data_IF_510742576348
#
_entry.id   IF_510742576348
#
_cell.length_a   1.000
_cell.length_b   1.000
_cell.length_c   1.000
_cell.angle_alpha   90.00
_cell.angle_beta   90.00
_cell.angle_gamma   90.00
#
_symmetry.space_group_name_H-M   'P 1'
#
loop_
_entity.id
_entity.type
_entity.pdbx_description
1 polymer ?
#
# COMPACT_ATOMS: atom_id res chain seq x y z
N UNK A 1 12.23 24.98 -8.11
CA UNK A 1 12.34 23.48 -7.51
C UNK A 1 11.70 23.29 -7.07
N UNK A 2 11.14 22.80 -7.50
CA UNK A 2 11.02 22.18 -6.41
C UNK A 2 11.53 21.61 -6.12
N UNK A 3 11.46 22.13 -5.91
CA UNK A 3 11.90 21.34 -5.26
C UNK A 3 12.68 20.39 -5.16
N UNK A 4 11.32 19.80 -4.31
CA UNK A 4 11.46 18.60 -3.70
C UNK A 4 9.43 18.25 -4.46
N UNK A 5 9.71 17.56 -5.06
CA UNK A 5 8.51 16.91 -6.18
C UNK A 5 7.39 16.39 -4.63
N UNK A 6 8.04 15.65 -3.81
CA UNK A 6 7.61 15.04 -2.63
C UNK A 6 7.03 15.18 -1.24
N UNK A 7 7.66 16.76 -1.32
CA UNK A 7 7.20 17.67 -0.85
C UNK A 7 5.72 17.95 0.09
N UNK A 8 4.77 17.38 -1.20
CA UNK A 8 3.02 17.84 -0.25
C UNK A 8 2.62 17.28 -1.70
N UNK A 9 1.84 16.21 -1.36
CA UNK A 9 0.97 15.99 -2.71
C UNK A 9 -0.73 16.30 -2.44
N UNK A 10 -1.44 16.85 -3.71
CA UNK A 10 -2.63 16.44 -3.37
C UNK A 10 -2.79 15.76 -2.36
N UNK A 11 -4.11 16.12 -1.78
CA UNK A 11 -5.07 14.73 -0.92
C UNK A 11 -5.57 13.58 -2.04
N UNK A 12 -5.46 12.30 -1.41
CA UNK A 12 -6.01 11.46 -2.40
C UNK A 12 -7.73 11.14 -2.09
N UNK A 13 -8.07 10.06 -3.15
CA UNK A 13 -9.67 10.50 -3.47
C UNK A 13 -10.06 9.37 -2.67
N UNK A 14 -9.51 9.06 -1.48
CA UNK A 14 -9.69 7.96 -0.33
C UNK A 14 -9.05 7.75 0.38
N UNK A 15 -9.07 6.52 1.16
CA UNK A 15 -8.04 6.79 1.90
C UNK A 15 -6.96 5.48 1.81
N UNK A 16 -5.91 6.15 2.04
CA UNK A 16 -4.80 4.97 2.30
C UNK A 16 -4.69 3.95 3.27
N UNK A 17 -4.05 3.03 2.80
CA UNK A 17 -4.39 2.26 3.87
C UNK A 17 -2.78 1.60 4.20
N UNK A 18 -2.53 1.18 5.15
CA UNK A 18 -1.30 -0.04 5.54
C UNK A 18 -1.76 -1.07 6.43
N UNK A 19 -1.16 -2.35 5.26
CA UNK A 19 -1.77 -4.04 5.95
C UNK A 19 -0.28 -4.18 6.62
N UNK A 20 0.14 -4.54 7.52
CA UNK A 20 1.34 -5.47 7.99
C UNK A 20 1.39 -5.78 9.18
N UNK A 21 1.58 -7.05 9.64
CA UNK A 21 1.31 -7.50 11.02
C UNK A 21 3.09 -6.88 12.00
N UNK A 22 3.95 -6.58 11.04
CA UNK A 22 4.65 -5.73 12.17
C UNK A 22 4.61 -4.37 12.59
N UNK A 23 4.50 -3.88 13.32
CA UNK A 23 3.95 -2.35 13.82
C UNK A 23 5.45 -2.10 13.59
N UNK A 24 6.85 -2.01 13.67
CA UNK A 24 7.66 -1.16 13.11
C UNK A 24 7.45 -0.88 11.83
N UNK A 25 7.07 -1.86 10.94
CA UNK A 25 7.02 -1.11 9.45
C UNK A 25 6.35 -0.60 9.06
N UNK A 26 4.55 -0.50 9.75
CA UNK A 26 3.31 0.13 9.79
C UNK A 26 3.92 1.84 10.06
N UNK A 27 4.45 1.66 11.47
CA UNK A 27 4.94 2.85 11.83
C UNK A 27 6.26 4.03 11.01
N UNK A 28 7.15 2.87 10.24
CA UNK A 28 8.33 3.74 8.91
C UNK A 28 7.15 4.11 8.10
N UNK A 29 6.20 3.59 7.60
CA UNK A 29 5.68 3.62 6.18
C UNK A 29 4.99 5.16 6.63
N UNK A 30 4.33 4.87 7.84
CA UNK A 30 3.14 6.32 8.04
C UNK A 30 3.96 7.55 7.92
N UNK A 31 5.03 7.23 8.54
CA UNK A 31 6.14 8.15 8.75
C UNK A 31 6.50 9.13 7.67
N UNK A 32 6.92 7.81 6.64
CA UNK A 32 6.93 8.66 5.06
C UNK A 32 5.89 8.84 4.41
N UNK A 33 4.79 8.63 4.62
CA UNK A 33 3.73 9.41 3.95
C UNK A 33 3.48 10.43 4.80
N UNK A 34 3.44 10.79 6.07
CA UNK A 34 3.42 11.99 7.10
C UNK A 34 4.50 12.77 6.00
N UNK A 35 5.76 12.63 5.57
CA UNK A 35 6.69 13.51 5.32
C UNK A 35 5.95 14.15 4.12
N UNK A 36 5.42 13.62 3.23
CA UNK A 36 4.60 14.48 2.09
C UNK A 36 3.25 14.81 2.46
N UNK A 37 2.98 14.42 3.46
CA UNK A 37 1.47 15.21 3.93
C UNK A 37 0.46 14.13 3.94
N UNK A 38 0.66 13.34 3.51
CA UNK A 38 -0.27 12.45 3.90
C UNK A 38 -0.73 11.65 4.85
N UNK A 39 -1.61 10.81 4.96
CA UNK A 39 -2.10 10.24 6.01
C UNK A 39 -2.37 8.95 6.00
N UNK A 40 -2.86 7.87 6.65
CA UNK A 40 -2.89 6.54 6.37
C UNK A 40 -3.32 6.26 7.79
N UNK A 41 -4.66 5.19 7.25
CA UNK A 41 -4.93 4.40 8.27
C UNK A 41 -4.24 2.92 8.40
N UNK A 42 -3.65 2.25 9.80
CA UNK A 42 -2.83 1.78 9.99
C UNK A 42 -3.55 0.10 9.97
N UNK A 43 -3.38 -1.08 9.90
CA UNK A 43 -4.00 -2.20 10.19
C UNK A 43 -2.72 -3.36 10.62
N UNK A 44 -2.57 -3.77 11.57
CA UNK A 44 -1.67 -5.14 11.76
C UNK A 44 -2.27 -6.51 11.80
N UNK A 45 -3.81 -6.23 10.83
CA UNK A 45 -4.59 -7.53 10.99
C UNK A 45 -5.68 -7.45 10.11
N UNK A 46 -5.26 -8.88 8.70
CA UNK A 46 -6.16 -8.59 8.02
C UNK A 46 -7.20 -8.50 7.50
N UNK A 47 -8.01 -9.07 8.66
CA UNK A 47 -9.59 -9.03 8.88
C UNK A 47 -9.97 -7.70 9.30
N UNK A 48 -9.32 -6.69 9.53
CA UNK A 48 -9.75 -6.02 10.52
C UNK A 48 -9.46 -4.76 8.82
N UNK A 49 -8.92 -4.84 8.19
CA UNK A 49 -8.60 -4.13 6.89
C UNK A 49 -9.56 -4.70 6.17
N UNK A 50 -10.17 -5.84 6.13
CA UNK A 50 -11.02 -6.11 4.90
C UNK A 50 -12.81 -6.04 5.51
N UNK A 51 -12.42 -5.77 6.86
CA UNK A 51 -13.75 -4.47 7.53
C UNK A 51 -13.77 -3.58 6.87
N UNK A 52 -13.34 -2.62 7.47
CA UNK A 52 -12.75 -1.39 6.90
C UNK A 52 -13.22 -0.92 5.31
N UNK A 53 -12.99 -1.79 4.31
CA UNK A 53 -13.22 -1.49 2.82
C UNK A 53 -14.76 -1.67 2.62
N UNK A 54 -15.36 -2.30 3.82
CA UNK A 54 -16.56 -2.24 3.53
C UNK A 54 -17.21 -1.02 3.62
N UNK A 55 -16.93 -0.46 4.38
CA UNK A 55 -17.15 1.12 5.16
C UNK A 55 -16.82 2.31 4.24
N UNK A 56 -15.50 2.36 3.25
CA UNK A 56 -15.31 3.70 3.57
C UNK A 56 -14.30 3.08 2.12
N UNK A 57 -14.01 4.43 1.53
CA UNK A 57 -13.67 4.45 -0.23
C UNK A 57 -11.65 4.31 -0.17
N UNK A 58 -10.62 3.15 -0.81
CA UNK A 58 -9.69 3.27 -0.69
C UNK A 58 -8.98 3.33 -1.52
N UNK A 59 -8.28 4.45 -1.57
CA UNK A 59 -7.86 5.14 -3.01
C UNK A 59 -6.32 3.98 -3.12
N UNK A 60 -5.25 3.87 -2.05
CA UNK A 60 -4.23 2.98 -2.02
C UNK A 60 -4.41 2.20 -0.41
N UNK A 61 -3.66 1.02 -0.92
CA UNK A 61 -3.62 -0.36 0.26
C UNK A 61 -2.10 -0.63 -0.39
N UNK A 62 -1.49 -0.48 0.92
CA UNK A 62 -0.19 -0.92 0.89
C UNK A 62 -0.02 -2.14 1.64
N UNK A 63 0.20 -3.15 1.30
CA UNK A 63 0.03 -4.32 1.81
C UNK A 63 0.71 -5.87 2.07
N UNK A 64 1.56 -6.43 2.79
CA UNK A 64 2.50 -6.79 3.32
C UNK A 64 2.07 -8.26 2.67
N UNK A 65 3.14 -9.42 2.19
CA UNK A 65 2.68 -10.51 1.98
C UNK A 65 2.48 -11.45 2.95
N UNK A 66 3.77 -11.33 3.59
CA UNK A 66 3.58 -12.91 4.54
C UNK A 66 2.87 -12.40 6.12
N UNK A 67 1.86 -12.26 6.23
CA UNK A 67 0.83 -12.11 7.47
C UNK A 67 0.78 -13.39 7.72
N UNK A 68 0.31 -13.41 9.39
CA UNK A 68 -0.71 -14.69 9.96
C UNK A 68 -1.61 -14.48 9.56
N UNK A 69 -2.30 -15.86 9.33
CA UNK A 69 -3.61 -15.90 9.34
C UNK A 69 -4.03 -15.75 7.60
N UNK A 70 -3.82 -14.48 6.83
CA UNK A 70 -4.18 -14.37 5.68
C UNK A 70 -2.71 -14.23 5.13
N UNK A 71 -2.08 -14.31 3.85
CA UNK A 71 -1.38 -13.92 2.58
C UNK A 71 -1.83 -12.33 2.01
N UNK A 72 -0.95 -11.70 1.79
CA UNK A 72 -1.25 -10.59 1.37
C UNK A 72 -1.89 -10.35 -0.19
N UNK A 73 -1.48 -11.78 -0.93
CA UNK A 73 -2.38 -11.83 -2.14
C UNK A 73 -3.87 -12.02 -1.99
N UNK A 74 -4.33 -13.24 -1.15
CA UNK A 74 -5.57 -13.38 -0.69
C UNK A 74 -6.27 -11.48 -0.06
N UNK A 75 -5.66 -11.15 0.74
CA UNK A 75 -6.22 -9.35 0.85
C UNK A 75 -6.18 -8.65 -0.07
N UNK A 76 -5.20 -8.89 -1.31
CA UNK A 76 -5.54 -8.04 -2.72
C UNK A 76 -6.70 -8.42 -3.51
N UNK A 77 -7.07 -9.63 -3.59
CA UNK A 77 -7.72 -10.58 -4.15
C UNK A 77 -9.10 -10.09 -4.07
N UNK A 78 -9.29 -10.40 -2.05
CA UNK A 78 -10.62 -9.65 -1.73
C UNK A 78 -11.01 -8.24 -1.74
N UNK A 79 -10.00 -7.32 -1.53
CA UNK A 79 -10.11 -5.87 -1.72
C UNK A 79 -10.30 -5.61 -3.15
N UNK A 80 -9.54 -5.76 -4.13
CA UNK A 80 -10.61 -5.36 -5.62
C UNK A 80 -11.55 -6.42 -6.18
N UNK A 81 -12.16 -7.12 -5.59
CA UNK A 81 -13.28 -8.08 -5.55
C UNK A 81 -14.33 -6.93 -5.04
N UNK A 82 -14.12 -6.49 -4.10
CA UNK A 82 -14.93 -5.70 -3.73
C UNK A 82 -14.76 -4.10 -4.25
N UNK A 83 -13.92 -3.30 -4.09
CA UNK A 83 -13.36 -1.94 -4.45
C UNK A 83 -12.41 -2.22 -5.91
N UNK A 84 -13.23 -2.43 -6.83
CA UNK A 84 -11.85 -3.02 -7.95
C UNK A 84 -11.09 -1.92 -8.79
N UNK A 85 -11.05 -0.33 -8.16
CA UNK A 85 -10.41 0.95 -8.88
C UNK A 85 -9.34 1.12 -7.44
N UNK A 86 -9.59 -0.08 -6.48
CA UNK A 86 -8.00 1.17 -5.49
C UNK A 86 -6.72 0.38 -6.08
N UNK A 87 -5.87 0.86 -5.64
CA UNK A 87 -4.58 0.80 -6.11
C UNK A 87 -3.65 0.42 -4.81
N UNK A 88 -2.60 -1.26 -5.23
CA UNK A 88 -2.55 -1.43 -4.48
C UNK A 88 -1.16 -1.53 -4.78
N UNK A 89 -0.34 -1.67 -3.38
CA UNK A 89 1.23 -2.12 -3.94
C UNK A 89 1.47 -2.85 -2.69
N UNK A 90 2.55 -3.99 -3.36
CA UNK A 90 2.64 -5.44 -2.61
C UNK A 90 4.08 -4.73 -2.04
N UNK A 91 3.79 -5.42 -0.61
CA UNK A 91 5.68 -4.97 -0.31
C UNK A 91 5.67 -6.58 0.37
N UNK A 92 7.57 -7.05 0.09
CA UNK A 92 7.88 -8.58 1.14
C UNK A 92 8.88 -8.53 1.26
N UNK A 93 9.61 -8.97 2.63
CA UNK A 93 10.80 -9.79 2.70
C UNK A 93 11.43 -10.73 1.82
N UNK A 94 10.69 -11.38 1.29
CA UNK A 94 11.32 -12.27 0.14
C UNK A 94 10.79 -12.37 -1.23
N UNK A 95 11.76 -12.27 -1.75
CA UNK A 95 11.21 -12.07 -3.61
C UNK A 95 11.59 -13.18 -3.93
N UNK A 96 9.95 -13.92 -4.29
CA UNK A 96 9.89 -15.20 -5.09
C UNK A 96 9.18 -14.01 -6.38
N UNK A 97 9.43 -15.41 -7.40
CA UNK A 97 9.13 -14.69 -9.23
C UNK A 97 7.58 -15.30 -9.21
N UNK A 98 7.44 -16.40 -8.64
CA UNK A 98 5.49 -16.71 -7.93
C UNK A 98 5.01 -15.79 -8.00
N UNK A 99 5.40 -15.39 -6.66
CA UNK A 99 4.63 -14.92 -5.74
C UNK A 99 4.36 -12.58 -6.17
N UNK A 100 5.75 -12.58 -6.97
CA UNK A 100 5.81 -10.88 -7.57
C UNK A 100 4.55 -11.31 -9.04
N UNK A 101 4.97 -12.59 -10.14
CA UNK A 101 3.93 -12.32 -10.37
C UNK A 101 2.36 -12.67 -10.76
N UNK A 102 2.12 -13.46 -9.17
CA UNK A 102 0.20 -13.21 -9.02
C UNK A 102 0.35 -11.92 -8.35
N UNK A 103 1.34 -11.03 -7.69
CA UNK A 103 1.03 -9.69 -7.44
C UNK A 103 0.95 -9.29 -8.68
N UNK A 104 1.46 -8.81 -9.59
CA UNK A 104 1.42 -7.91 -10.94
C UNK A 104 -0.06 -8.77 -11.68
N UNK A 105 -0.10 -9.96 -11.37
CA UNK A 105 -1.28 -10.04 -12.39
C UNK A 105 -2.67 -9.76 -11.84
N UNK A 106 -2.55 -10.12 -10.40
CA UNK A 106 -3.88 -9.63 -9.71
C UNK A 106 -4.18 -7.90 -9.51
N UNK A 107 -3.19 -7.01 -10.64
CA UNK A 107 -3.45 -5.59 -10.64
C UNK A 107 -2.81 -4.80 -9.38
N UNK A 108 -1.37 -5.37 -8.77
CA UNK A 108 -0.57 -4.36 -8.20
C UNK A 108 -0.03 -3.85 -9.00
N UNK A 109 0.31 -2.22 -8.78
CA UNK A 109 1.21 -1.45 -9.42
C UNK A 109 3.01 -1.35 -9.32
N UNK A 110 2.54 -1.72 -8.02
CA UNK A 110 4.40 -1.61 -7.60
C UNK A 110 4.08 -2.97 -6.79
N UNK A 111 5.21 -2.96 -6.68
CA UNK A 111 6.09 -4.39 -5.76
C UNK A 111 7.17 -4.23 -5.44
N UNK A 112 7.45 -4.05 -3.63
CA UNK A 112 8.65 -3.52 -3.22
C UNK A 112 9.40 -4.89 -2.28
N UNK A 113 10.66 -4.97 -2.58
CA UNK A 113 11.35 -6.11 -1.36
C UNK A 113 12.00 -5.25 -0.37
N UNK A 114 11.47 -5.63 0.94
CA UNK A 114 12.23 -4.97 1.85
C UNK A 114 13.60 -5.71 2.15
N UNK A 115 15.12 -5.02 2.25
CA UNK A 115 14.48 -3.51 2.90
C UNK A 115 14.67 -2.60 1.31
N UNK A 116 13.81 -1.60 1.33
CA UNK A 116 13.74 -1.14 0.41
C UNK A 116 14.02 0.42 0.77
N UNK A 117 14.56 1.17 -0.37
CA UNK A 117 14.37 2.69 -0.21
C UNK A 117 13.43 3.37 0.37
N UNK A 118 13.63 4.80 0.75
CA UNK A 118 12.33 5.41 1.47
C UNK A 118 12.16 6.29 -0.19
N UNK A 119 12.87 6.92 -0.80
CA UNK A 119 12.93 7.56 -1.92
C UNK A 119 12.19 6.20 -3.14
N UNK A 120 12.06 4.89 -3.03
CA UNK A 120 11.42 4.00 -3.53
C UNK A 120 9.93 3.74 -3.43
N UNK A 121 9.66 3.91 -2.13
CA UNK A 121 8.36 3.53 -1.50
C UNK A 121 7.55 5.02 -1.92
N UNK A 122 8.19 6.57 -1.43
CA UNK A 122 7.85 7.94 -1.77
C UNK A 122 7.41 7.77 -3.22
N UNK A 123 8.05 7.10 -4.08
CA UNK A 123 8.37 7.31 -5.67
C UNK A 123 6.78 6.66 -6.24
N UNK A 124 6.67 4.93 -5.40
CA UNK A 124 5.44 5.06 -6.20
C UNK A 124 4.15 5.26 -5.52
N UNK A 125 4.34 5.70 -4.18
CA UNK A 125 3.11 6.52 -3.63
C UNK A 125 2.93 7.66 -4.60
N UNK A 126 3.74 8.15 -5.13
CA UNK A 126 3.31 9.90 -5.54
C UNK A 126 2.78 9.55 -7.10
N UNK A 127 3.41 8.34 -7.48
CA UNK A 127 3.10 8.15 -9.23
C UNK A 127 1.08 7.50 -9.06
N UNK A 128 1.16 7.04 -7.50
CA UNK A 128 -0.71 6.44 -7.68
C UNK A 128 -1.09 7.84 -7.06
N UNK A 129 -1.06 8.78 -6.21
CA UNK A 129 -1.59 9.90 -5.81
C UNK A 129 -1.48 10.50 -7.56
N UNK A 130 -0.93 11.31 -7.85
CA UNK A 130 -0.90 11.79 -8.81
C UNK A 130 -1.49 11.46 -9.93
N UNK A 131 -2.10 10.02 -10.50
CA UNK A 131 -2.61 9.57 -11.25
C UNK A 131 -4.18 9.61 -11.18
N UNK A 132 -4.49 10.61 -9.97
CA UNK A 132 -5.69 10.30 -9.65
C UNK A 132 -6.52 11.07 -9.94
N UNK A 133 -6.28 11.94 -10.57
CA UNK A 133 -6.78 13.47 -10.76
C UNK A 133 -8.09 12.66 -12.08
#
# INVERSE_FOLDING_TARGET
MDVNSYAVLPPATGTICLVDDDLSVLKALDRLLSSVGLQAQLFSEPLAFLSYVTCDTVALAVIDIWMSGMSGLQVQKKLQAVLPKARVIIITATDEDSVRNAAIEGGAIAYLVKPFDDDAFRAAVHQVIASQS
#
